data_IF_533250961994
#
_entry.id   IF_533250961994
#
_cell.length_a   1.000
_cell.length_b   1.000
_cell.length_c   1.000
_cell.angle_alpha   90.00
_cell.angle_beta   90.00
_cell.angle_gamma   90.00
#
_symmetry.space_group_name_H-M   'P 1'
#
loop_
_entity.id
_entity.type
_entity.pdbx_description
1 polymer ?
#
# COMPACT_ATOMS: atom_id res chain seq x y z
N UNK A 1 -1.50 25.02 -14.30
CA UNK A 1 -1.93 24.76 -13.08
C UNK A 1 -2.78 23.80 -12.32
N UNK A 2 -2.16 22.78 -11.68
CA UNK A 2 -2.83 21.49 -11.29
C UNK A 2 -3.46 21.98 -9.77
N UNK A 3 -4.99 21.92 -10.11
CA UNK A 3 -5.36 21.88 -9.05
C UNK A 3 -5.30 21.17 -7.59
N UNK A 4 -5.05 21.33 -6.81
CA UNK A 4 -5.24 20.90 -5.52
C UNK A 4 -6.38 19.24 -5.00
N UNK A 5 -5.84 18.23 -4.82
CA UNK A 5 -5.97 17.42 -4.46
C UNK A 5 -6.84 17.50 -3.13
N UNK A 6 -8.13 17.03 -3.53
CA UNK A 6 -8.97 16.48 -2.07
C UNK A 6 -7.80 15.86 -1.20
N UNK A 7 -7.73 16.77 -0.30
CA UNK A 7 -7.19 15.92 1.87
C UNK A 7 -8.20 15.65 2.19
N UNK A 8 -8.04 14.24 2.53
CA UNK A 8 -8.09 13.89 4.02
C UNK A 8 -7.78 12.96 4.98
N UNK A 9 -8.09 13.57 6.36
CA UNK A 9 -7.37 13.29 7.10
C UNK A 9 -8.10 11.81 8.10
N UNK A 10 -7.14 11.07 8.19
CA UNK A 10 -7.62 9.64 8.59
C UNK A 10 -6.54 9.54 10.00
N UNK A 11 -7.84 9.43 11.01
CA UNK A 11 -6.76 8.82 12.19
C UNK A 11 -7.66 7.77 13.01
N UNK A 12 -7.36 7.43 14.12
CA UNK A 12 -7.51 6.16 14.81
C UNK A 12 -9.29 6.02 15.15
N UNK A 13 -10.05 7.46 15.21
CA UNK A 13 -11.25 7.51 15.33
C UNK A 13 -12.29 6.94 14.42
N UNK A 14 -11.73 7.06 13.06
CA UNK A 14 -12.83 6.55 11.31
C UNK A 14 -13.22 5.07 11.37
N UNK A 15 -13.98 5.05 11.50
CA UNK A 15 -14.27 3.56 11.26
C UNK A 15 -14.06 3.12 9.44
N UNK A 16 -13.30 2.48 9.20
CA UNK A 16 -13.14 1.88 8.25
C UNK A 16 -14.30 1.77 6.61
N UNK A 17 -15.23 1.24 7.31
CA UNK A 17 -16.20 1.06 6.87
C UNK A 17 -17.07 2.64 5.88
N UNK A 18 -17.15 3.60 7.00
CA UNK A 18 -17.43 4.54 6.46
C UNK A 18 -16.66 5.66 6.21
N UNK A 19 -15.34 4.97 5.90
CA UNK A 19 -13.94 6.40 5.18
C UNK A 19 -14.00 5.48 3.85
N UNK A 20 -14.13 4.28 3.50
CA UNK A 20 -14.41 3.54 2.00
C UNK A 20 -15.24 4.57 1.06
N UNK A 21 -16.55 5.11 1.65
CA UNK A 21 -17.50 5.42 0.27
C UNK A 21 -17.07 7.21 0.68
N UNK A 22 -16.56 7.84 1.08
CA UNK A 22 -15.93 8.70 0.78
C UNK A 22 -14.70 8.87 0.35
N UNK A 23 -13.62 7.96 0.64
CA UNK A 23 -12.47 8.00 -0.80
C UNK A 23 -12.99 7.24 -2.05
N UNK A 24 -14.27 6.74 -2.39
CA UNK A 24 -14.49 6.72 -3.37
C UNK A 24 -14.96 7.71 -4.05
N UNK A 25 -15.62 8.23 -3.52
CA UNK A 25 -16.22 9.38 -4.15
C UNK A 25 -15.65 11.00 -4.27
N UNK A 26 -14.43 11.06 -3.70
CA UNK A 26 -13.39 11.90 -3.64
C UNK A 26 -12.38 11.21 -4.90
N UNK A 27 -12.19 9.68 -4.85
CA UNK A 27 -11.47 9.56 -5.84
C UNK A 27 -12.29 9.58 -7.26
N UNK A 28 -13.11 9.44 -7.92
CA UNK A 28 -14.36 9.83 -8.75
C UNK A 28 -13.90 11.04 -9.54
N UNK A 29 -13.60 11.76 -8.71
CA UNK A 29 -13.30 13.05 -9.90
C UNK A 29 -12.11 13.60 -9.98
N UNK A 30 -11.29 13.32 -9.33
CA UNK A 30 -9.72 13.95 -9.17
C UNK A 30 -8.57 13.13 -8.84
N UNK A 31 -8.93 11.67 -7.61
CA UNK A 31 -7.93 11.20 -6.88
C UNK A 31 -8.18 11.75 -5.34
N UNK A 32 -7.25 11.47 -4.99
CA UNK A 32 -7.45 11.74 -3.47
C UNK A 32 -6.17 12.19 -2.76
N UNK A 33 -6.07 12.76 -1.92
CA UNK A 33 -4.93 12.92 -0.62
C UNK A 33 -5.37 12.20 0.75
N UNK A 34 -4.89 11.03 0.96
CA UNK A 34 -4.98 10.53 2.63
C UNK A 34 -3.72 11.04 3.45
N UNK A 35 -4.10 12.06 4.28
CA UNK A 35 -3.21 12.17 5.66
C UNK A 35 -3.47 11.56 6.62
N UNK A 36 -2.59 10.31 7.12
CA UNK A 36 -2.68 9.52 8.75
C UNK A 36 -2.43 9.86 8.94
N UNK A 37 -2.59 9.79 10.83
CA UNK A 37 -2.33 10.47 11.55
C UNK A 37 -2.03 9.12 12.43
N UNK A 38 -0.61 8.39 13.00
CA UNK A 38 -0.19 7.56 13.30
C UNK A 38 -0.83 6.28 13.01
N UNK A 39 -0.51 5.27 13.97
CA UNK A 39 -0.79 3.54 13.07
C UNK A 39 -2.27 3.08 12.82
N UNK A 40 -3.13 3.86 13.58
CA UNK A 40 -4.73 3.72 14.02
C UNK A 40 -4.81 4.29 12.73
N UNK A 41 -4.78 5.71 12.19
CA UNK A 41 -5.10 5.86 11.30
C UNK A 41 -4.61 5.27 9.92
N UNK A 42 -3.64 4.98 10.10
CA UNK A 42 -2.76 3.78 8.46
C UNK A 42 -3.30 2.75 8.64
N UNK A 43 -3.74 2.05 9.90
CA UNK A 43 -4.73 0.94 9.52
C UNK A 43 -5.81 1.12 8.74
N UNK A 44 -6.67 2.42 9.28
CA UNK A 44 -7.95 2.70 8.96
C UNK A 44 -7.90 3.07 7.22
N UNK A 45 -7.26 3.84 7.04
CA UNK A 45 -6.91 3.92 5.38
C UNK A 45 -6.60 2.45 4.74
N UNK A 46 -5.57 1.96 5.06
CA UNK A 46 -5.14 0.64 3.75
C UNK A 46 -6.28 -0.57 4.46
N UNK A 47 -7.16 -0.35 5.16
CA UNK A 47 -8.64 -1.14 5.41
C UNK A 47 -9.48 -0.77 4.53
N UNK A 48 -9.79 0.67 4.52
CA UNK A 48 -10.72 1.22 3.88
C UNK A 48 -10.64 0.89 2.05
N UNK A 49 -9.06 1.42 1.79
CA UNK A 49 -8.63 0.45 0.59
C UNK A 49 -8.82 -0.69 0.14
N UNK A 50 -8.31 -0.96 1.61
CA UNK A 50 -8.56 -3.08 0.39
C UNK A 50 -10.41 -3.06 0.68
N UNK A 51 -11.49 -2.71 0.94
CA UNK A 51 -12.64 -2.78 1.11
C UNK A 51 -13.24 -2.11 -0.36
N UNK A 52 -12.75 -1.01 -0.77
CA UNK A 52 -13.22 -0.77 -1.93
C UNK A 52 -12.43 -1.40 -3.08
N UNK A 53 -11.20 -2.52 -3.42
CA UNK A 53 -10.86 -3.51 -3.62
C UNK A 53 -11.48 -4.53 -3.84
N UNK A 54 -12.81 -4.91 -2.92
CA UNK A 54 -13.51 -6.13 -3.00
C UNK A 54 -14.60 -5.85 -4.02
N UNK A 55 -15.08 -4.53 -4.33
CA UNK A 55 -16.32 -4.72 -4.71
C UNK A 55 -17.73 -4.19 -3.90
N UNK A 56 -18.61 -3.19 -4.03
CA UNK A 56 -19.31 -3.42 -2.60
C UNK A 56 -21.08 -4.15 -3.23
N UNK A 57 -21.26 -4.83 -1.82
CA UNK A 57 -21.91 -6.16 -1.84
C UNK A 57 -23.55 -5.50 -2.90
N UNK A 58 -23.72 -4.36 -2.92
CA UNK A 58 -24.75 -3.69 -3.15
C UNK A 58 -24.89 -3.71 -5.32
N UNK A 59 -23.74 -4.32 -5.93
CA UNK A 59 -23.94 -4.27 -7.01
C UNK A 59 -23.57 -3.18 -7.56
N UNK A 60 -23.13 -1.89 -7.22
CA UNK A 60 -21.92 -1.01 -7.56
C UNK A 60 -20.78 -1.42 -7.67
N UNK A 61 -20.23 -1.89 -9.19
CA UNK A 61 -19.05 -2.52 -9.18
C UNK A 61 -18.16 -1.40 -9.75
N UNK A 62 -17.75 -1.11 -8.12
CA UNK A 62 -16.06 -0.40 -8.43
C UNK A 62 -15.44 -1.26 -9.33
N UNK A 63 -15.31 -0.57 -10.27
CA UNK A 63 -15.06 -1.42 -12.07
C UNK A 63 -13.06 -1.29 -11.61
N UNK A 64 -13.03 -1.46 -10.49
CA UNK A 64 -11.13 -2.14 -9.86
C UNK A 64 -10.46 -1.61 -8.59
N UNK A 65 -9.33 -2.26 -8.22
CA UNK A 65 -8.96 -1.63 -7.04
C UNK A 65 -8.10 -0.30 -7.12
N UNK A 66 -8.02 0.68 -6.03
CA UNK A 66 -7.42 1.98 -6.24
C UNK A 66 -5.66 1.64 -6.40
N UNK A 67 -5.69 1.93 -7.26
CA UNK A 67 -4.45 2.19 -7.32
C UNK A 67 -3.83 3.89 -6.47
N UNK A 68 -2.51 3.75 -5.90
CA UNK A 68 -2.23 4.44 -4.88
C UNK A 68 -0.99 4.29 -4.59
N UNK A 69 0.01 5.81 -4.43
CA UNK A 69 1.47 6.08 -3.98
C UNK A 69 1.74 6.09 -2.38
N UNK A 70 2.50 5.82 -1.40
CA UNK A 70 2.62 5.88 0.06
C UNK A 70 3.73 6.12 0.09
N UNK A 71 3.62 7.52 0.54
CA UNK A 71 5.01 8.42 1.12
C UNK A 71 4.83 8.60 2.71
N UNK A 72 6.05 8.50 3.26
CA UNK A 72 6.08 9.58 4.55
C UNK A 72 5.88 10.97 4.29
N UNK A 73 4.58 11.40 5.29
CA UNK A 73 4.11 13.03 5.08
C UNK A 73 5.52 14.05 5.98
N UNK A 74 6.10 14.75 5.30
CA UNK A 74 7.13 15.79 5.75
C UNK A 74 6.06 16.46 6.83
N UNK A 75 6.76 16.09 8.16
CA UNK A 75 6.36 16.69 9.34
C UNK A 75 6.37 18.22 9.03
N UNK A 76 5.26 18.84 8.90
CA UNK A 76 4.70 20.38 8.71
C UNK A 76 5.28 20.61 9.75
N UNK A 77 5.82 22.02 9.40
CA UNK A 77 6.46 22.45 10.28
C UNK A 77 5.54 23.66 11.28
N UNK A 78 4.29 23.18 11.45
CA UNK A 78 3.57 23.62 12.47
C UNK A 78 3.11 22.34 13.76
N UNK A 79 3.99 21.99 14.30
CA UNK A 79 3.41 21.69 15.66
C UNK A 79 3.08 20.27 16.32
N UNK A 80 3.82 19.24 15.78
CA UNK A 80 3.66 18.22 16.38
C UNK A 80 4.94 17.89 17.58
N UNK A 81 5.18 19.29 18.32
CA UNK A 81 5.93 18.60 19.66
C UNK A 81 5.98 17.48 19.91
N UNK A 82 5.39 16.65 20.13
CA UNK A 82 4.61 15.68 21.08
C UNK A 82 4.79 14.30 21.18
N UNK A 83 5.73 14.07 19.77
CA UNK A 83 6.61 12.68 19.63
C UNK A 83 5.21 11.70 18.54
N UNK A 84 4.07 12.74 18.32
CA UNK A 84 2.53 11.78 17.99
C UNK A 84 3.48 11.09 16.64
N UNK A 85 3.32 9.41 16.74
CA UNK A 85 3.86 8.35 15.39
C UNK A 85 3.85 9.11 14.13
N UNK A 86 4.61 8.46 13.45
CA UNK A 86 4.50 8.67 12.10
C UNK A 86 3.59 9.05 11.42
N UNK A 87 3.50 9.88 10.53
CA UNK A 87 2.41 10.67 9.69
C UNK A 87 2.87 9.97 7.79
N UNK A 88 1.71 9.46 7.17
CA UNK A 88 1.67 8.83 5.75
C UNK A 88 0.62 9.68 4.65
N UNK A 89 1.38 10.10 4.03
CA UNK A 89 0.35 10.46 2.38
C UNK A 89 0.37 9.42 1.86
N UNK A 90 -0.94 9.14 1.55
CA UNK A 90 -1.90 7.83 0.49
C UNK A 90 -2.07 8.69 -0.73
N UNK A 91 -1.35 8.68 -1.69
CA UNK A 91 -2.09 9.31 -3.17
C UNK A 91 -2.93 8.72 -3.90
N UNK A 92 -4.12 8.92 -3.90
CA UNK A 92 -4.69 7.67 -4.76
C UNK A 92 -4.64 8.32 -6.23
N UNK A 93 -5.04 7.93 -7.29
CA UNK A 93 -4.86 7.72 -8.37
C UNK A 93 -6.86 8.19 -8.80
N UNK A 94 -6.85 8.81 -9.51
CA UNK A 94 -8.36 8.72 -10.27
C UNK A 94 -8.80 7.30 -10.78
N UNK A 95 -10.04 7.04 -11.09
CA UNK A 95 -10.76 5.96 -10.96
C UNK A 95 -10.40 5.43 -12.49
N UNK A 96 -9.78 5.89 -13.20
CA UNK A 96 -9.37 4.90 -14.68
C UNK A 96 -7.82 4.72 -14.36
N UNK A 97 -7.17 5.31 -13.30
CA UNK A 97 -5.75 4.32 -13.36
C UNK A 97 -6.54 3.11 -12.55
N UNK A 98 -7.41 2.77 -11.99
CA UNK A 98 -7.63 1.60 -11.02
C UNK A 98 -7.53 0.58 -11.96
N UNK A 99 -6.82 -0.80 -10.97
CA UNK A 99 -6.35 -2.27 -11.36
C UNK A 99 -7.58 -2.98 -11.54
N UNK A 100 -8.11 -3.79 -12.65
CA UNK A 100 -9.11 -3.91 -13.26
C UNK A 100 -8.88 -6.05 -12.57
N UNK A 101 -7.64 -5.89 -12.45
CA UNK A 101 -7.24 -7.57 -12.68
C UNK A 101 -6.94 -8.28 -11.73
N UNK A 102 -7.76 -9.50 -10.99
CA UNK A 102 -7.57 -10.47 -9.76
C UNK A 102 -6.13 -10.46 -9.71
N UNK A 103 -6.26 -9.41 -8.46
CA UNK A 103 -4.69 -9.01 -7.54
C UNK A 103 -3.75 -10.51 -8.06
N UNK A 104 -3.99 -11.74 -7.23
CA UNK A 104 -3.82 -12.96 -6.94
C UNK A 104 -2.81 -13.32 -8.42
N UNK A 105 -3.35 -13.46 -8.96
CA UNK A 105 -2.92 -14.09 -10.70
C UNK A 105 -1.62 -13.32 -11.07
N UNK A 106 -1.28 -12.15 -10.82
CA UNK A 106 -0.44 -11.35 -11.35
C UNK A 106 0.72 -11.34 -10.19
N UNK A 107 0.61 -11.74 -9.21
CA UNK A 107 1.70 -11.62 -7.98
C UNK A 107 2.62 -12.71 -8.16
N UNK A 108 3.89 -12.58 -8.43
CA UNK A 108 5.08 -13.78 -8.75
C UNK A 108 6.05 -14.07 -7.82
N UNK A 109 5.40 -12.89 -6.16
CA UNK A 109 6.40 -13.55 -5.26
C UNK A 109 5.60 -12.84 -4.23
N UNK A 110 5.07 -13.41 -2.52
CA UNK A 110 4.91 -12.86 -1.46
C UNK A 110 6.16 -12.54 -0.58
N UNK A 111 5.60 -11.20 0.21
CA UNK A 111 6.50 -11.18 1.56
C UNK A 111 5.56 -11.08 2.60
N UNK A 112 5.60 -12.38 3.71
CA UNK A 112 4.85 -12.26 4.73
C UNK A 112 5.24 -11.10 5.62
N UNK A 113 4.23 -10.26 6.54
CA UNK A 113 4.61 -9.78 7.94
C UNK A 113 3.99 -10.12 9.00
N UNK A 114 5.45 -10.55 9.97
CA UNK A 114 5.04 -11.40 10.95
C UNK A 114 5.67 -10.28 12.06
N UNK A 115 4.64 -9.91 13.16
CA UNK A 115 5.11 -9.27 14.32
C UNK A 115 6.78 -9.15 14.33
N UNK A 116 7.88 -10.54 14.04
CA UNK A 116 8.98 -9.83 14.68
C UNK A 116 9.60 -9.42 12.95
N UNK A 117 8.91 -9.29 11.87
CA UNK A 117 9.83 -8.85 10.75
C UNK A 117 10.25 -7.78 10.40
N UNK A 118 11.81 -7.48 10.07
CA UNK A 118 11.94 -5.76 10.55
C UNK A 118 11.91 -5.46 9.09
N UNK A 119 11.12 -4.12 9.41
CA UNK A 119 10.08 -3.06 8.37
C UNK A 119 11.48 -2.35 7.54
N UNK A 120 12.62 -2.37 7.64
CA UNK A 120 14.15 -2.31 6.82
C UNK A 120 14.31 -3.18 5.98
N UNK A 121 14.24 -4.51 6.80
CA UNK A 121 14.47 -5.79 5.48
C UNK A 121 13.75 -5.85 4.66
N UNK A 122 12.27 -5.70 5.16
CA UNK A 122 10.99 -6.17 4.35
C UNK A 122 11.41 -5.05 2.97
N UNK A 123 11.37 -3.77 3.46
CA UNK A 123 11.47 -2.10 2.20
C UNK A 123 12.73 -2.92 1.97
N UNK A 124 13.64 -3.54 2.01
CA UNK A 124 14.87 -3.98 0.83
C UNK A 124 14.13 -4.95 0.12
N UNK A 125 13.97 -6.02 0.64
CA UNK A 125 13.36 -7.36 -0.18
C UNK A 125 12.16 -6.50 -1.25
N UNK A 126 11.05 -5.85 -0.95
CA UNK A 126 10.16 -5.39 -2.07
C UNK A 126 10.89 -4.36 -2.61
N UNK A 127 12.00 -3.65 -2.17
CA UNK A 127 12.45 -2.86 -3.43
C UNK A 127 13.06 -3.47 -4.82
N UNK A 128 14.12 -4.40 -4.04
CA UNK A 128 15.05 -5.20 -5.08
C UNK A 128 14.12 -6.31 -6.09
N UNK A 129 12.88 -6.75 -5.68
CA UNK A 129 11.83 -7.90 -6.30
C UNK A 129 11.16 -6.78 -7.22
N UNK A 130 10.87 -5.70 -6.63
CA UNK A 130 9.71 -4.63 -7.96
C UNK A 130 11.04 -4.30 -9.01
N UNK A 131 12.03 -4.36 -8.81
CA UNK A 131 13.10 -3.61 -9.72
C UNK A 131 13.14 -4.47 -10.58
N UNK A 132 12.86 -6.01 -10.78
CA UNK A 132 13.32 -7.35 -11.73
C UNK A 132 12.10 -7.65 -12.07
N UNK A 133 10.81 -7.59 -11.52
CA UNK A 133 9.38 -8.03 -11.67
C UNK A 133 9.37 -8.02 -13.24
N UNK A 134 8.58 -8.60 -14.35
CA UNK A 134 7.80 -8.19 -15.38
C UNK A 134 7.07 -6.46 -15.34
N UNK A 135 6.96 -6.02 -16.11
CA UNK A 135 5.60 -5.54 -16.65
C UNK A 135 4.19 -6.33 -16.59
N UNK A 136 3.03 -5.81 -15.49
CA UNK A 136 1.83 -6.23 -15.38
C UNK A 136 1.84 -7.54 -14.25
N UNK A 137 3.36 -7.66 -14.03
CA UNK A 137 3.27 -8.38 -12.82
C UNK A 137 3.21 -7.64 -11.15
N UNK A 138 3.01 -8.40 -10.27
CA UNK A 138 3.42 -7.64 -8.80
C UNK A 138 4.41 -8.27 -7.68
N UNK A 139 4.53 -7.37 -6.95
CA UNK A 139 4.91 -8.16 -5.63
C UNK A 139 4.48 -8.09 -4.34
N UNK A 140 3.78 -8.72 -3.75
CA UNK A 140 3.18 -9.24 -2.68
C UNK A 140 3.48 -8.79 -1.10
N UNK A 141 2.71 -8.13 -0.52
CA UNK A 141 3.21 -8.36 0.63
C UNK A 141 1.49 -8.18 1.80
N UNK A 142 1.90 -9.42 2.22
CA UNK A 142 0.93 -9.94 3.12
C UNK A 142 1.01 -9.59 4.90
N UNK A 143 -0.61 -9.11 5.50
CA UNK A 143 -0.20 -9.12 7.04
C UNK A 143 -1.59 -9.76 7.41
N UNK A 144 -1.65 -10.22 8.33
CA UNK A 144 -2.32 -10.83 9.28
C UNK A 144 -3.19 -10.21 10.01
N UNK A 145 -4.51 -10.14 9.73
CA UNK A 145 -5.39 -9.39 10.47
C UNK A 145 -6.05 -10.18 11.80
N UNK A 146 -5.38 -11.19 12.09
CA UNK A 146 -5.77 -12.09 13.22
C UNK A 146 -4.88 -11.83 14.34
N UNK A 147 -5.71 -12.50 16.05
CA UNK A 147 -5.22 -11.73 17.24
C UNK A 147 -5.33 -10.73 17.95
N UNK A 148 -4.48 -10.12 19.03
CA UNK A 148 -4.86 -8.79 19.50
C UNK A 148 -4.26 -7.75 18.74
N UNK A 149 -4.84 -6.37 19.37
CA UNK A 149 -5.27 -5.47 18.41
C UNK A 149 -4.10 -4.63 18.57
N UNK A 150 -3.09 -4.72 19.23
CA UNK A 150 -1.79 -4.05 19.10
C UNK A 150 -0.72 -4.95 18.17
N UNK A 151 -0.29 -6.26 18.48
CA UNK A 151 0.34 -6.82 17.89
C UNK A 151 -0.40 -6.49 16.14
N UNK A 152 -1.77 -6.60 16.00
CA UNK A 152 -2.19 -5.83 14.93
C UNK A 152 -2.07 -5.06 13.79
N UNK A 153 -2.02 -3.69 14.77
CA UNK A 153 -1.60 -2.41 13.98
C UNK A 153 -0.32 -2.54 14.00
N UNK A 154 0.80 -3.27 14.66
CA UNK A 154 2.11 -2.92 14.26
C UNK A 154 2.38 -3.64 13.20
N UNK A 155 1.72 -5.00 13.02
CA UNK A 155 2.29 -5.60 11.56
C UNK A 155 1.30 -4.52 10.33
N UNK A 156 0.42 -4.05 10.42
CA UNK A 156 -0.30 -3.24 9.31
C UNK A 156 1.43 -2.13 9.69
N UNK A 157 1.50 -1.06 10.29
CA UNK A 157 2.63 -0.44 10.31
C UNK A 157 3.48 -1.02 9.99
N UNK A 158 4.27 -1.97 10.29
CA UNK A 158 5.54 -2.24 9.29
C UNK A 158 5.27 -2.49 8.02
N UNK A 159 4.25 -2.95 7.47
CA UNK A 159 3.87 -3.06 5.87
C UNK A 159 4.13 -1.63 5.42
N UNK A 160 3.35 -0.68 5.86
CA UNK A 160 3.06 0.38 5.35
C UNK A 160 4.83 1.30 5.28
N UNK A 161 5.18 1.08 6.20
CA UNK A 161 6.55 1.68 6.60
C UNK A 161 7.46 1.13 5.51
N UNK A 162 7.57 -0.47 5.33
CA UNK A 162 8.47 -0.63 4.18
C UNK A 162 7.87 -0.66 2.86
N UNK A 163 6.75 -0.53 2.44
CA UNK A 163 6.44 -0.15 1.26
C UNK A 163 6.69 1.28 1.31
N UNK A 164 5.99 2.41 2.50
CA UNK A 164 6.64 3.70 2.13
C UNK A 164 7.99 3.95 1.65
N UNK A 165 9.04 3.01 2.73
CA UNK A 165 10.05 3.71 2.24
C UNK A 165 11.20 2.54 1.22
N UNK A 166 10.15 1.91 0.78
CA UNK A 166 10.78 1.06 -0.76
C UNK A 166 10.48 1.69 -1.88
N UNK A 167 9.13 2.62 -2.04
CA UNK A 167 8.96 3.58 -2.83
C UNK A 167 9.65 4.79 -3.08
N UNK A 168 10.22 5.28 -1.55
CA UNK A 168 10.66 6.74 -1.50
C UNK A 168 12.16 6.01 -2.33
N UNK A 169 13.45 5.02 -2.33
CA UNK A 169 14.29 4.31 -2.34
C UNK A 169 14.19 4.19 -4.12
N UNK A 170 13.12 3.43 -4.69
CA UNK A 170 12.59 3.77 -6.56
C UNK A 170 12.52 4.68 -7.00
N UNK A 171 12.06 6.06 -6.11
CA UNK A 171 12.12 7.25 -6.92
C UNK A 171 13.41 8.32 -6.54
N UNK A 172 13.97 8.17 -5.10
CA UNK A 172 14.76 9.08 -4.60
C UNK A 172 16.17 8.06 -4.57
N UNK A 173 16.82 7.06 -4.86
CA UNK A 173 17.95 6.28 -4.44
C UNK A 173 19.15 6.94 -4.10
N UNK A 174 19.26 6.37 -3.16
CA UNK A 174 20.80 7.05 -2.45
C UNK A 174 21.61 6.57 -3.23
N UNK A 175 22.10 5.11 -3.45
CA UNK A 175 22.63 4.62 -4.50
C UNK A 175 22.46 4.67 -6.23
N UNK A 176 23.00 5.45 -6.57
CA UNK A 176 22.58 5.09 -8.19
C UNK A 176 22.58 4.23 -9.21
N UNK A 177 24.13 3.44 -8.32
CA UNK A 177 24.33 2.21 -9.69
C UNK A 177 22.71 1.10 -9.08
N UNK A 178 22.20 1.27 -8.01
CA UNK A 178 21.44 0.38 -7.91
C UNK A 178 20.21 0.49 -8.72
N UNK A 179 19.84 -1.09 -9.34
CA UNK A 179 18.25 -0.77 -10.56
C UNK A 179 17.52 -0.66 -9.23
N UNK A 180 16.92 0.61 -9.96
CA UNK A 180 15.69 1.26 -9.69
C UNK A 180 14.23 0.95 -10.32
N UNK A 181 12.93 0.94 -10.15
CA UNK A 181 11.53 0.99 -10.73
C UNK A 181 10.60 1.34 -9.74
N UNK A 182 9.84 2.09 -9.86
CA UNK A 182 8.82 3.61 -9.34
C UNK A 182 7.92 2.03 -9.53
N UNK A 183 7.09 2.11 -8.85
CA UNK A 183 5.91 0.96 -8.45
C UNK A 183 4.66 1.92 -8.26
N UNK A 184 3.08 1.36 -8.42
CA UNK A 184 2.31 1.96 -8.09
C UNK A 184 1.79 0.66 -7.26
N UNK A 185 1.01 0.96 -5.88
CA UNK A 185 0.33 -0.06 -5.07
C UNK A 185 -1.03 -0.15 -4.98
N UNK A 186 -2.08 -1.37 -4.49
CA UNK A 186 -3.11 -1.64 -4.65
C UNK A 186 -3.40 -2.18 -3.12
N UNK A 187 -4.22 -2.43 -2.77
CA UNK A 187 -4.59 -2.81 -1.45
C UNK A 187 -6.00 -4.19 -1.45
N UNK A 188 -6.01 -5.05 -0.95
CA UNK A 188 -7.57 -5.80 -0.80
C UNK A 188 -7.03 -6.69 0.60
N UNK A 189 -8.62 -6.61 0.91
CA UNK A 189 -8.88 -7.71 2.13
C UNK A 189 -9.33 -8.91 1.75
N UNK A 190 -8.60 -9.46 2.18
CA UNK A 190 -8.83 -11.62 2.04
C UNK A 190 -9.18 -12.68 2.80
N UNK A 191 -9.83 -13.68 2.64
CA UNK A 191 -10.05 -14.33 3.61
C UNK A 191 -9.18 -15.52 3.22
N UNK A 192 -8.62 -16.85 3.97
CA UNK A 192 -8.19 -17.59 3.37
C UNK A 192 -9.08 -18.66 2.60
N UNK A 193 -10.44 -18.86 2.21
CA UNK A 193 -11.37 -19.79 1.74
C UNK A 193 -11.61 -19.05 0.48
N UNK A 194 -10.76 -17.84 0.16
CA UNK A 194 -11.13 -17.27 -1.22
C UNK A 194 -9.94 -18.64 -2.05
N UNK A 195 -10.62 -18.71 -3.21
CA UNK A 195 -9.81 -19.41 -3.67
C UNK A 195 -8.61 -19.12 -4.92
N UNK A 196 -8.48 -17.88 -4.57
CA UNK A 196 -7.14 -17.06 -5.16
C UNK A 196 -5.95 -17.20 -3.87
N UNK A 197 -6.56 -17.41 -2.66
CA UNK A 197 -5.20 -17.44 -2.10
C UNK A 197 -4.42 -19.22 -1.49
N UNK A 198 -5.10 -20.04 -2.35
CA UNK A 198 -5.17 -21.63 -1.58
C UNK A 198 -3.88 -22.17 -2.02
N UNK A 199 -2.65 -21.60 -2.85
CA UNK A 199 -1.62 -21.96 -3.23
C UNK A 199 -0.22 -21.35 -2.71
N UNK A 200 -0.38 -20.33 -1.99
CA UNK A 200 0.59 -19.76 -1.20
C UNK A 200 0.45 -19.45 0.26
N UNK A 201 -0.15 -20.38 1.54
CA UNK A 201 -0.13 -20.27 2.64
C UNK A 201 0.85 -21.63 3.34
N UNK A 202 1.62 -21.71 3.83
CA UNK A 202 1.98 -22.68 4.34
C UNK A 202 1.76 -22.60 5.75
N UNK A 203 0.58 -23.32 6.58
CA UNK A 203 -0.33 -23.29 7.15
C UNK A 203 -1.71 -22.80 7.31
N UNK A 204 -2.53 -23.19 8.26
CA UNK A 204 -3.78 -23.36 8.64
C UNK A 204 -3.91 -21.97 9.31
N UNK A 205 -4.29 -21.52 8.72
CA UNK A 205 -4.68 -19.42 9.06
C UNK A 205 -6.09 -19.04 8.77
N UNK A 206 -6.94 -19.58 10.30
CA UNK A 206 -8.01 -19.04 9.96
C UNK A 206 -8.45 -17.62 10.31
N UNK A 207 -8.50 -16.58 9.59
CA UNK A 207 -8.75 -15.07 9.52
C UNK A 207 -8.53 -14.11 8.24
N UNK A 208 -8.52 -12.52 8.25
CA UNK A 208 -8.50 -11.90 7.32
C UNK A 208 -6.99 -11.63 7.19
N UNK A 209 -6.70 -11.56 6.03
CA UNK A 209 -5.64 -10.67 5.58
C UNK A 209 -5.70 -9.27 5.17
N UNK A 210 -4.65 -8.46 4.94
CA UNK A 210 -4.32 -7.12 4.68
C UNK A 210 -3.34 -7.48 3.32
N UNK A 211 -3.75 -7.89 1.79
CA UNK A 211 -2.45 -7.58 0.83
C UNK A 211 -2.56 -6.47 0.67
N UNK A 212 -1.02 -6.20 0.15
CA UNK A 212 -0.49 -5.06 -0.30
C UNK A 212 0.05 -5.47 -1.85
N UNK A 213 -0.31 -5.14 -3.39
CA UNK A 213 0.68 -5.33 -4.26
C UNK A 213 1.67 -3.91 -4.78
N UNK A 214 2.53 -4.20 -5.51
CA UNK A 214 3.40 -3.33 -5.93
C UNK A 214 3.47 -3.88 -7.17
N UNK A 215 3.20 -2.80 -8.15
CA UNK A 215 2.89 -2.79 -9.23
C UNK A 215 3.96 -1.96 -10.20
N UNK A 216 5.18 -2.45 -10.76
CA UNK A 216 6.48 -1.98 -11.50
C UNK A 216 5.49 -0.80 -12.64
N UNK A 217 6.36 0.54 -12.47
CA UNK A 217 5.69 1.17 -13.66
C UNK A 217 7.44 1.49 -14.48
N UNK A 218 7.17 1.71 -15.73
CA UNK A 218 8.18 2.06 -16.66
C UNK A 218 9.26 0.89 -16.92
N UNK A 219 10.55 1.24 -17.72
CA UNK A 219 11.29 0.69 -17.52
C UNK A 219 11.96 0.51 -16.56
N UNK A 220 13.28 -0.41 -15.80
CA UNK A 220 14.13 -0.99 -14.59
C UNK A 220 15.07 0.41 -15.04
N UNK A 221 15.48 1.46 -14.70
CA UNK A 221 16.68 2.36 -14.34
C UNK A 221 18.16 1.58 -13.91
N UNK A 222 18.39 1.83 -14.60
CA UNK A 222 19.99 1.83 -14.52
C UNK A 222 21.04 2.83 -14.50
N UNK A 223 20.89 3.49 -13.59
CA UNK A 223 22.40 4.86 -14.65
C UNK A 223 23.35 3.63 -14.85
N UNK A 224 23.78 4.50 -15.66
CA UNK A 224 25.50 3.61 -16.22
C UNK A 224 25.97 4.84 -15.20
N UNK A 225 27.66 4.05 -14.64
CA UNK A 225 28.38 5.14 -14.57
C UNK A 225 28.49 5.91 -15.07
N UNK A 226 28.73 7.60 -15.35
CA UNK A 226 29.05 8.45 -16.06
C UNK A 226 30.34 7.98 -16.17
N UNK A 227 31.42 7.64 -17.40
CA UNK A 227 32.59 7.38 -17.42
C UNK A 227 33.25 8.38 -17.04
N UNK A 228 33.78 8.09 -15.95
CA UNK A 228 35.29 9.03 -15.38
C UNK A 228 36.34 8.98 -15.28
#
# INVERSE_FOLDING_TARGET
>A
MVAPLPRLRVDGARCPHALAPQLAAAASTFGAELHTVGQAGLLGALLALGQLGRGSSDGSTWAGMPAFSIAHAEAGAEGSGDGRGREYCIRLGDASTWVRSALTEQVVSWLFVRTATPARGLAKALAARVADVPQGRAVGLEAPLLGPERPRKLRVAKLAHAVATAHAWQVTPSIVTLPTRPFQCTAVLTKPDDPAAEGLREGHWEGWFLQVCAWPKGPCMRQRPSDV
#
